data_IF_289179273802
#
_entry.id   IF_289179273802
#
_cell.length_a   1.000
_cell.length_b   1.000
_cell.length_c   1.000
_cell.angle_alpha   90.00
_cell.angle_beta   90.00
_cell.angle_gamma   90.00
#
_symmetry.space_group_name_H-M   'P 1'
#
loop_
_entity.id
_entity.type
_entity.pdbx_description
1 polymer ?
#
# COMPACT_ATOMS: atom_id res chain seq x y z
N UNK A 1 0.97 21.98 -2.67
CA UNK A 1 0.51 21.64 -3.67
C UNK A 1 1.38 20.13 -3.38
N UNK A 2 0.75 18.71 -3.08
CA UNK A 2 0.82 17.50 -3.53
C UNK A 2 0.93 17.00 -4.73
N UNK A 3 1.03 16.42 -5.73
CA UNK A 3 1.48 15.84 -6.75
C UNK A 3 2.11 14.77 -6.83
N UNK A 4 1.72 13.46 -7.72
CA UNK A 4 2.18 12.35 -7.85
C UNK A 4 2.23 11.62 -9.35
N UNK A 5 2.61 10.79 -9.78
CA UNK A 5 2.01 9.88 -10.88
C UNK A 5 2.46 8.54 -10.86
N UNK A 6 1.19 7.74 -11.02
CA UNK A 6 2.03 6.07 -10.58
C UNK A 6 1.86 5.40 -12.46
N UNK A 7 2.25 4.55 -12.52
CA UNK A 7 2.64 3.92 -13.21
C UNK A 7 3.09 2.14 -13.15
N UNK A 8 1.97 1.33 -13.43
CA UNK A 8 1.69 -0.18 -13.31
C UNK A 8 3.16 -0.75 -13.61
N UNK A 9 3.99 -2.08 -12.78
CA UNK A 9 4.83 -2.48 -13.06
C UNK A 9 4.62 -3.40 -13.96
N UNK A 10 3.46 -3.34 -14.92
CA UNK A 10 3.32 -4.33 -15.76
C UNK A 10 3.63 -3.52 -17.35
N UNK A 11 3.76 -2.96 -16.95
CA UNK A 11 4.82 -1.62 -18.46
C UNK A 11 5.45 -2.60 -19.36
N UNK A 12 5.22 -2.90 -20.22
CA UNK A 12 5.75 -3.48 -21.73
C UNK A 12 7.26 -2.90 -22.31
N UNK A 13 7.41 -1.75 -22.37
CA UNK A 13 8.95 -1.14 -23.19
C UNK A 13 9.76 -0.91 -21.97
N UNK A 14 10.71 -1.73 -22.07
CA UNK A 14 12.01 -1.81 -21.07
C UNK A 14 12.47 -0.02 -21.40
N UNK A 15 12.41 0.75 -21.84
CA UNK A 15 12.98 2.03 -22.01
C UNK A 15 12.08 3.18 -20.97
N UNK A 16 10.88 2.70 -20.98
CA UNK A 16 9.91 3.58 -20.14
C UNK A 16 10.61 3.89 -18.61
N UNK A 17 10.17 5.31 -18.83
CA UNK A 17 11.06 5.95 -17.24
C UNK A 17 10.06 6.47 -16.68
N UNK A 18 9.44 6.00 -15.63
CA UNK A 18 8.14 6.55 -14.66
C UNK A 18 8.71 7.68 -13.95
N UNK A 19 10.01 8.04 -13.67
CA UNK A 19 10.49 9.94 -13.54
C UNK A 19 9.96 10.51 -14.61
N UNK A 20 10.55 10.13 -15.84
CA UNK A 20 10.67 10.97 -16.68
C UNK A 20 9.14 11.38 -17.22
N UNK A 21 8.55 10.48 -17.33
CA UNK A 21 6.67 10.83 -17.72
C UNK A 21 5.99 11.42 -16.66
N UNK A 22 6.36 11.26 -15.51
CA UNK A 22 5.90 12.10 -14.21
C UNK A 22 6.47 13.92 -14.87
N UNK A 23 7.82 14.09 -15.11
CA UNK A 23 8.48 14.98 -15.40
C UNK A 23 7.41 15.80 -16.80
N UNK A 24 7.09 14.60 -17.54
CA UNK A 24 6.90 15.26 -18.79
C UNK A 24 5.30 15.64 -18.31
N UNK A 25 4.02 14.86 -17.59
CA UNK A 25 3.33 15.03 -17.22
C UNK A 25 3.09 16.53 -16.32
N UNK A 26 3.92 16.79 -15.67
CA UNK A 26 4.19 18.36 -15.38
C UNK A 26 3.99 19.19 -15.88
N UNK A 27 5.23 19.20 -17.26
CA UNK A 27 4.55 19.79 -18.42
C UNK A 27 3.15 20.15 -19.65
N UNK A 28 2.47 19.32 -19.18
CA UNK A 28 0.98 19.29 -20.08
C UNK A 28 0.53 20.69 -19.12
N UNK A 29 -0.40 21.43 -20.64
CA UNK A 29 -0.59 22.56 -20.44
C UNK A 29 -1.15 23.17 -19.37
N UNK A 30 -2.36 22.12 -18.53
CA UNK A 30 -3.43 22.48 -17.68
C UNK A 30 -2.70 22.26 -16.30
N UNK A 31 -1.87 21.12 -16.07
CA UNK A 31 -0.84 21.05 -14.67
C UNK A 31 0.04 22.41 -14.78
N UNK A 32 1.21 22.54 -15.54
CA UNK A 32 1.55 23.78 -15.80
C UNK A 32 1.17 25.06 -14.92
N UNK A 33 0.19 25.66 -15.28
CA UNK A 33 -0.26 26.42 -14.82
C UNK A 33 -0.77 26.62 -13.66
N UNK A 34 -0.62 25.26 -12.86
CA UNK A 34 -0.76 25.06 -11.75
C UNK A 34 0.26 25.14 -10.54
N UNK A 35 1.51 24.83 -11.39
CA UNK A 35 2.32 24.95 -11.03
C UNK A 35 4.16 25.65 -11.03
N UNK A 36 3.36 26.61 -11.71
CA UNK A 36 4.09 27.87 -12.58
C UNK A 36 4.34 28.89 -11.27
N UNK A 37 5.17 29.75 -10.77
CA UNK A 37 6.16 30.09 -9.89
C UNK A 37 6.11 29.49 -8.68
N UNK A 38 5.98 28.26 -9.04
CA UNK A 38 6.11 27.44 -8.07
C UNK A 38 7.68 26.36 -7.64
N UNK A 39 8.01 26.28 -6.25
CA UNK A 39 9.42 25.30 -6.22
C UNK A 39 8.82 24.05 -5.14
N UNK A 40 9.97 23.20 -5.90
CA UNK A 40 9.68 22.17 -5.29
C UNK A 40 10.62 21.58 -3.67
N UNK A 41 9.98 21.69 -3.21
CA UNK A 41 10.65 21.28 -1.43
C UNK A 41 10.97 19.96 -1.28
N UNK A 42 10.57 18.55 -1.60
CA UNK A 42 10.80 17.56 -1.46
C UNK A 42 10.13 16.57 -2.59
N UNK A 43 11.00 15.50 -2.62
CA UNK A 43 11.13 14.48 -4.09
C UNK A 43 10.62 12.88 -3.41
N UNK A 44 9.70 11.97 -3.47
CA UNK A 44 9.83 10.44 -2.72
C UNK A 44 9.39 10.05 -3.93
N UNK A 45 9.98 8.79 -3.94
CA UNK A 45 8.95 7.24 -4.89
C UNK A 45 8.68 5.94 -4.32
N UNK A 46 7.30 5.32 -4.34
CA UNK A 46 7.03 4.04 -3.73
C UNK A 46 6.72 3.22 -4.29
N UNK A 47 7.05 2.19 -3.99
CA UNK A 47 5.80 1.05 -5.15
C UNK A 47 4.93 1.33 -3.72
N UNK A 48 3.78 0.73 -4.59
CA UNK A 48 2.17 0.37 -4.19
C UNK A 48 1.45 -0.90 -4.74
N UNK A 49 0.74 -1.81 -3.82
CA UNK A 49 0.38 -2.80 -4.71
C UNK A 49 -0.68 -2.67 -5.36
N UNK A 50 -0.86 -3.30 -6.53
CA UNK A 50 -2.32 -3.41 -7.91
C UNK A 50 -2.92 -4.56 -8.02
N UNK A 51 -2.25 -5.52 -7.25
CA UNK A 51 -2.54 -7.27 -7.40
C UNK A 51 -4.43 -7.14 -6.86
N UNK A 52 -4.66 -6.54 -6.46
CA UNK A 52 -6.16 -6.49 -5.53
C UNK A 52 -6.43 -7.86 -4.91
N UNK A 53 -7.98 -8.06 -4.67
CA UNK A 53 -8.23 -9.38 -3.70
C UNK A 53 -7.36 -10.69 -4.15
N UNK A 54 -7.13 -10.79 -5.61
CA UNK A 54 -6.56 -11.98 -6.49
C UNK A 54 -5.10 -12.71 -5.58
N UNK A 55 -4.19 -11.26 -5.31
CA UNK A 55 -3.10 -11.61 -4.54
C UNK A 55 -2.95 -11.34 -3.25
N UNK A 56 -4.29 -11.31 -2.77
CA UNK A 56 -4.04 -11.60 -1.22
C UNK A 56 -3.44 -12.87 -0.54
N UNK A 57 -2.32 -13.38 0.08
CA UNK A 57 -2.27 -14.94 0.28
C UNK A 57 -2.59 -15.29 2.02
N UNK A 58 -2.25 -16.32 2.29
CA UNK A 58 -2.41 -16.41 3.54
C UNK A 58 -1.61 -15.19 4.51
N UNK A 59 -2.66 -14.76 5.55
CA UNK A 59 -2.28 -13.82 6.60
C UNK A 59 -1.60 -14.47 8.22
N UNK A 60 -1.62 -15.70 7.84
CA UNK A 60 -1.14 -16.25 9.50
C UNK A 60 -0.28 -17.13 9.04
N UNK A 61 0.67 -16.79 9.80
CA UNK A 61 1.63 -18.30 10.62
C UNK A 61 1.93 -18.40 11.88
N UNK A 62 2.93 -19.62 12.54
CA UNK A 62 3.38 -19.50 13.86
C UNK A 62 3.92 -18.61 14.06
N UNK A 63 3.73 -17.62 15.18
CA UNK A 63 4.24 -16.67 15.88
C UNK A 63 4.14 -15.13 15.14
N UNK A 64 3.44 -15.26 13.70
CA UNK A 64 3.61 -13.54 13.54
C UNK A 64 2.08 -13.97 12.33
N UNK A 65 1.83 -12.41 11.27
CA UNK A 65 0.73 -12.38 10.50
C UNK A 65 1.03 -11.06 9.86
N UNK A 66 0.50 -11.21 8.91
CA UNK A 66 0.40 -10.13 7.67
C UNK A 66 -0.40 -9.04 8.30
N UNK A 67 0.09 -7.72 8.12
CA UNK A 67 -1.39 -6.56 7.84
C UNK A 67 -0.98 -5.68 7.15
N UNK A 68 -1.91 -4.41 6.56
CA UNK A 68 -1.76 -3.58 5.70
C UNK A 68 -0.98 -4.11 4.54
N UNK A 69 -0.38 -2.82 3.70
CA UNK A 69 0.27 -2.96 3.16
C UNK A 69 1.17 -4.30 2.38
N UNK A 70 1.88 -4.92 3.91
CA UNK A 70 2.24 -6.04 3.57
C UNK A 70 1.89 -6.93 2.99
N UNK A 71 0.55 -7.17 3.68
CA UNK A 71 -0.61 -7.96 2.82
C UNK A 71 -1.64 -7.87 2.02
N UNK A 72 -1.17 -6.79 1.28
CA UNK A 72 -2.07 -6.58 -0.07
C UNK A 72 -2.89 -5.64 -0.23
N UNK A 73 -3.30 -5.38 0.77
CA UNK A 73 -4.80 -4.43 1.24
C UNK A 73 -4.82 -2.82 0.51
N UNK A 74 -4.85 -3.06 -0.58
CA UNK A 74 -5.08 -1.53 -1.32
C UNK A 74 -6.13 -1.88 -2.36
N UNK A 75 -6.83 -0.79 -2.08
CA UNK A 75 -7.89 -0.26 -3.32
C UNK A 75 -7.60 0.16 -3.99
N UNK A 76 -7.20 -0.33 -5.15
CA UNK A 76 -6.53 0.21 -6.52
C UNK A 76 -7.77 1.39 -7.24
N UNK A 77 -8.61 1.18 -7.29
CA UNK A 77 -9.56 1.95 -8.39
C UNK A 77 -9.60 3.21 -6.98
N UNK A 78 -9.79 3.37 -6.26
CA UNK A 78 -9.83 4.35 -5.03
C UNK A 78 -8.26 5.17 -5.05
N UNK A 79 -7.55 4.43 -5.21
CA UNK A 79 -6.37 4.66 -4.58
C UNK A 79 -6.14 4.70 -3.41
N UNK A 80 -6.79 4.04 -2.69
CA UNK A 80 -6.64 4.10 -0.97
C UNK A 80 -6.67 2.52 -0.27
N UNK A 81 -4.99 2.59 0.48
CA UNK A 81 -4.70 1.80 0.99
C UNK A 81 -4.99 2.09 2.69
N UNK A 82 -4.50 2.94 3.22
CA UNK A 82 -4.50 3.56 4.89
C UNK A 82 -5.66 3.02 5.39
N UNK A 83 -6.76 3.11 5.41
CA UNK A 83 -7.94 2.68 5.82
C UNK A 83 -7.80 1.31 6.53
N UNK A 84 -7.52 0.47 5.08
CA UNK A 84 -7.41 -1.17 5.30
C UNK A 84 -6.39 -1.42 6.03
N UNK A 85 -5.29 -1.08 5.96
CA UNK A 85 -3.87 -0.92 6.73
C UNK A 85 -4.21 -0.32 8.21
N UNK A 86 -4.95 0.62 8.58
CA UNK A 86 -5.16 0.62 9.95
C UNK A 86 -5.84 -0.35 10.52
N UNK A 87 -7.24 -0.83 9.27
CA UNK A 87 -8.29 -1.97 10.21
C UNK A 87 -7.78 -3.12 10.47
N UNK A 88 -6.62 -3.68 9.27
CA UNK A 88 -6.49 -5.17 9.84
C UNK A 88 -4.97 -5.05 10.58
N UNK A 89 -4.65 -3.76 10.66
CA UNK A 89 -3.66 -3.99 12.26
C UNK A 89 -4.83 -3.66 13.59
N UNK A 90 -5.90 -2.91 13.45
CA UNK A 90 -6.52 -3.51 14.49
C UNK A 90 -7.18 -4.60 14.79
N UNK A 91 -8.08 -5.09 13.85
CA UNK A 91 -8.55 -6.89 13.97
C UNK A 91 -7.31 -8.05 14.36
N UNK A 92 -6.14 -7.56 13.82
CA UNK A 92 -5.19 -8.35 14.38
C UNK A 92 -4.42 -8.16 15.88
N UNK A 93 -5.04 -6.49 16.31
CA UNK A 93 -4.39 -6.61 17.32
C UNK A 93 -5.52 -6.90 18.49
N UNK A 94 -6.55 -7.57 18.33
CA UNK A 94 -8.22 -7.77 18.94
C UNK A 94 -7.86 -9.74 18.93
N UNK A 95 -7.31 -10.17 18.02
CA UNK A 95 -7.41 -11.48 17.74
C UNK A 95 -6.13 -11.73 18.80
N UNK A 96 -5.10 -10.97 18.47
CA UNK A 96 -3.76 -11.17 19.49
C UNK A 96 -4.01 -11.21 21.10
N UNK A 97 -4.80 -10.09 21.20
CA UNK A 97 -5.09 -10.03 22.74
C UNK A 97 -6.47 -11.34 23.28
N UNK A 98 -6.91 -11.58 22.64
CA UNK A 98 -7.91 -12.75 22.86
C UNK A 98 -6.65 -13.77 23.17
N UNK A 99 -6.02 -14.18 22.06
CA UNK A 99 -5.25 -15.31 21.62
C UNK A 99 -3.85 -15.51 23.35
N UNK A 100 -3.88 -14.07 23.82
CA UNK A 100 -3.29 -14.08 25.00
C UNK A 100 -4.16 -14.45 26.30
N UNK A 101 -5.19 -13.60 26.68
CA UNK A 101 -6.28 -13.58 27.61
C UNK A 101 -6.60 -15.25 27.84
N UNK A 102 -6.01 -15.75 26.66
CA UNK A 102 -6.39 -17.71 26.42
C UNK A 102 -5.02 -18.42 26.98
N UNK A 103 -4.37 -17.83 27.15
CA UNK A 103 -2.84 -18.61 27.67
C UNK A 103 -2.65 -19.50 26.65
N UNK A 104 -2.65 -18.81 25.40
CA UNK A 104 -2.58 -19.86 24.19
C UNK A 104 -1.22 -20.61 23.70
N UNK A 105 0.12 -20.18 24.81
CA UNK A 105 1.82 -20.25 24.62
C UNK A 105 2.00 -19.50 23.60
N UNK A 106 3.67 -19.67 23.86
CA UNK A 106 4.53 -18.93 22.45
C UNK A 106 4.02 -19.66 21.69
N UNK A 107 3.93 -18.42 20.40
CA UNK A 107 4.54 -19.10 18.89
C UNK A 107 3.48 -19.92 18.21
N UNK A 108 1.80 -19.05 18.68
CA UNK A 108 0.41 -19.95 18.30
C UNK A 108 0.51 -19.68 16.88
N UNK A 109 -0.24 -20.02 16.37
CA UNK A 109 -0.93 -19.05 14.88
C UNK A 109 -2.28 -18.74 15.23
N UNK A 110 -2.55 -16.99 15.18
CA UNK A 110 -3.23 -16.36 15.48
C UNK A 110 -4.78 -16.70 14.15
N UNK A 111 -5.07 -17.62 13.55
CA UNK A 111 -5.81 -18.07 12.31
C UNK A 111 -6.95 -16.99 12.75
N UNK A 112 -7.70 -16.57 13.80
CA UNK A 112 -8.95 -15.76 13.42
C UNK A 112 -9.03 -14.55 13.53
N UNK A 113 -7.97 -14.30 12.76
CA UNK A 113 -7.29 -12.56 12.29
C UNK A 113 -7.68 -13.05 10.94
N UNK A 114 -8.30 -14.01 9.99
CA UNK A 114 -8.26 -14.08 9.14
C UNK A 114 -10.16 -14.50 8.42
N UNK A 115 -10.55 -14.48 9.96
CA UNK A 115 -12.32 -14.42 9.95
C UNK A 115 -13.10 -13.48 9.67
#
# INVERSE_FOLDING_TARGET
ILIGFVVGLDYKNPYLNPYMEFQRFKHHPKIREVLEGGKCVSYGARALNEGGFQSLPKLTFPGGMLVGCSAGFMNVPKIKGSHYAMKSGMVAAEAVADALKADAGNGVEVSQYEE
#
